data_IF_411988743100
#
_entry.id   IF_411988743100
#
_cell.length_a   1.000
_cell.length_b   1.000
_cell.length_c   1.000
_cell.angle_alpha   90.00
_cell.angle_beta   90.00
_cell.angle_gamma   90.00
#
_symmetry.space_group_name_H-M   'P 1'
#
loop_
_entity.id
_entity.type
_entity.pdbx_description
1 polymer ?
#
# COMPACT_ATOMS: atom_id res chain seq x y z
N UNK A 1 11.74 -2.17 -16.97
CA UNK A 1 11.27 -2.79 -16.56
C UNK A 1 9.99 -2.45 -16.16
N UNK A 2 8.89 -2.27 -16.67
CA UNK A 2 7.83 -1.40 -15.75
C UNK A 2 7.07 -2.22 -14.97
N UNK A 3 7.60 -2.20 -14.05
CA UNK A 3 6.90 -2.29 -12.65
C UNK A 3 5.50 -2.37 -12.55
N UNK A 4 4.57 -3.13 -12.20
CA UNK A 4 3.69 -2.95 -12.55
C UNK A 4 3.28 -2.06 -10.83
N UNK A 5 2.62 -0.72 -11.52
CA UNK A 5 2.60 0.57 -10.32
C UNK A 5 0.81 0.37 -10.61
N UNK A 6 0.15 0.15 -9.50
CA UNK A 6 -1.25 0.85 -9.39
C UNK A 6 -1.08 2.22 -8.77
N UNK A 7 -2.08 3.08 -8.89
CA UNK A 7 -2.50 4.24 -8.76
C UNK A 7 -3.94 4.46 -8.52
N UNK A 8 -4.38 5.16 -7.65
CA UNK A 8 -5.91 5.44 -7.45
C UNK A 8 -5.43 6.86 -6.82
N UNK A 9 -6.95 7.74 -6.64
CA UNK A 9 -7.11 9.09 -5.80
C UNK A 9 -7.89 8.79 -5.10
N UNK A 10 -7.84 9.32 -3.66
CA UNK A 10 -8.71 9.32 -2.52
C UNK A 10 -8.57 11.32 -2.08
N UNK A 11 -9.87 11.74 -1.68
CA UNK A 11 -10.62 12.75 -1.53
C UNK A 11 -9.82 12.80 0.22
N UNK A 12 -9.91 11.26 1.29
CA UNK A 12 -10.10 11.31 2.36
C UNK A 12 -8.80 11.75 3.02
N UNK A 13 -8.71 11.94 4.46
CA UNK A 13 -7.15 12.27 4.65
C UNK A 13 -6.75 11.09 4.84
N UNK A 14 -4.92 11.41 5.08
CA UNK A 14 -3.55 10.66 4.44
C UNK A 14 -4.06 9.37 5.21
N UNK A 15 -4.02 9.89 6.69
CA UNK A 15 -4.47 8.70 7.81
C UNK A 15 -5.62 7.56 7.71
N UNK A 16 -6.70 8.22 7.39
CA UNK A 16 -7.55 7.69 7.25
C UNK A 16 -7.51 6.35 6.05
N UNK A 17 -7.05 6.93 4.75
CA UNK A 17 -6.41 6.27 3.40
C UNK A 17 -5.59 5.04 3.99
N UNK A 18 -4.46 5.09 4.85
CA UNK A 18 -3.69 3.99 5.31
C UNK A 18 -4.21 3.41 5.77
N UNK A 19 -5.25 4.00 7.06
CA UNK A 19 -6.35 2.97 8.08
C UNK A 19 -6.57 1.95 7.61
N UNK A 20 -7.68 2.05 6.72
CA UNK A 20 -8.76 1.38 5.66
C UNK A 20 -7.96 0.54 4.41
N UNK A 21 -6.63 0.67 4.25
CA UNK A 21 -5.96 -0.06 3.41
C UNK A 21 -5.07 -1.09 4.07
N UNK A 22 -4.70 -0.82 5.55
CA UNK A 22 -4.15 -1.63 6.41
C UNK A 22 -5.02 -2.48 6.98
N UNK A 23 -5.91 -1.85 6.94
CA UNK A 23 -7.67 -2.97 7.75
C UNK A 23 -8.04 -3.83 6.53
N UNK A 24 -7.94 -3.43 5.35
CA UNK A 24 -8.24 -4.64 4.48
C UNK A 24 -7.10 -5.29 3.52
N UNK A 25 -5.60 -5.60 3.93
CA UNK A 25 -4.68 -5.61 3.77
C UNK A 25 -4.37 -6.80 5.35
N UNK A 26 -5.00 -7.09 6.50
CA UNK A 26 -4.58 -7.72 7.41
C UNK A 26 -5.34 -9.20 7.33
N UNK A 27 -6.45 -8.93 7.33
CA UNK A 27 -7.24 -10.43 6.42
C UNK A 27 -6.84 -11.28 5.59
N UNK A 28 -6.12 -10.25 4.51
CA UNK A 28 -5.71 -11.38 3.59
C UNK A 28 -3.91 -11.94 3.82
N UNK A 29 -3.77 -11.51 5.43
CA UNK A 29 -2.53 -12.30 6.08
C UNK A 29 -1.05 -11.32 5.61
N UNK A 30 -1.24 -10.04 5.50
CA UNK A 30 -0.37 -9.11 5.64
C UNK A 30 -0.13 -8.45 6.73
N UNK A 31 1.60 -8.79 7.32
CA UNK A 31 2.22 -7.74 8.15
C UNK A 31 2.53 -6.34 7.12
N UNK A 32 2.15 -5.68 8.37
CA UNK A 32 1.92 -4.25 7.61
C UNK A 32 2.96 -3.38 8.83
N UNK A 33 3.93 -2.51 7.84
CA UNK A 33 5.09 -1.68 8.60
C UNK A 33 4.32 -0.37 8.14
N UNK A 34 3.62 1.00 9.26
CA UNK A 34 3.65 2.20 8.23
C UNK A 34 4.72 3.22 9.49
N UNK A 35 5.21 3.92 8.22
CA UNK A 35 5.71 4.93 8.29
C UNK A 35 5.67 6.26 8.02
N UNK A 36 4.89 7.48 8.50
CA UNK A 36 4.47 8.28 7.85
C UNK A 36 3.45 8.30 6.94
N UNK A 37 3.05 8.62 5.81
CA UNK A 37 2.45 8.74 4.57
C UNK A 37 2.78 7.66 4.00
N UNK A 38 3.92 6.51 4.65
CA UNK A 38 4.31 5.67 3.73
C UNK A 38 3.78 3.85 4.54
N UNK A 39 3.57 2.97 3.83
CA UNK A 39 3.67 1.67 4.43
C UNK A 39 4.31 -0.04 3.53
N UNK A 40 4.50 -0.51 4.22
CA UNK A 40 5.25 -2.07 3.54
C UNK A 40 4.05 -2.70 3.72
N UNK A 41 3.83 -3.72 3.34
CA UNK A 41 3.02 -4.71 3.33
C UNK A 41 3.95 -6.13 3.14
N UNK A 42 3.93 -7.04 3.84
CA UNK A 42 4.70 -8.22 3.91
C UNK A 42 4.04 -9.64 4.08
N UNK A 43 3.12 -10.26 2.85
CA UNK A 43 3.23 -11.57 3.35
C UNK A 43 4.08 -12.75 3.84
N UNK A 44 4.14 -13.40 5.53
CA UNK A 44 5.35 -14.01 5.55
C UNK A 44 4.70 -15.59 5.02
N UNK A 45 3.76 -15.69 5.01
CA UNK A 45 3.36 -16.94 3.92
C UNK A 45 3.74 -17.31 2.56
N UNK A 46 4.44 -17.83 1.91
CA UNK A 46 5.10 -17.89 0.94
C UNK A 46 3.82 -18.52 -0.02
N UNK A 47 2.91 -17.74 -1.13
CA UNK A 47 1.87 -17.90 -2.09
C UNK A 47 3.21 -18.81 -3.01
N UNK A 48 2.51 -19.22 -4.33
CA UNK A 48 2.92 -20.19 -5.30
C UNK A 48 3.93 -19.13 -5.90
N UNK A 49 4.32 -18.08 -5.59
CA UNK A 49 5.75 -17.45 -6.14
C UNK A 49 6.29 -17.28 -4.96
N UNK A 50 6.27 -17.65 -3.71
CA UNK A 50 6.51 -16.94 -2.67
C UNK A 50 6.07 -15.88 -2.31
N UNK A 51 7.04 -15.11 -1.30
CA UNK A 51 6.71 -13.93 -0.70
C UNK A 51 6.39 -12.75 -1.04
N UNK A 52 4.68 -12.10 -1.18
CA UNK A 52 4.66 -10.88 -2.04
C UNK A 52 4.89 -9.56 -1.20
N UNK A 53 5.67 -8.90 -1.02
CA UNK A 53 5.98 -7.35 -0.55
C UNK A 53 5.78 -6.23 -1.55
N UNK A 54 4.77 -5.83 -0.61
CA UNK A 54 4.32 -4.37 -1.29
C UNK A 54 4.54 -3.05 -0.73
N UNK A 55 5.28 -2.04 -1.67
CA UNK A 55 5.10 -0.59 -0.81
C UNK A 55 4.02 0.28 -1.39
N UNK A 56 3.07 0.98 -0.40
CA UNK A 56 2.79 2.00 -0.47
C UNK A 56 2.94 3.30 -0.16
N UNK A 57 2.68 4.67 -1.10
CA UNK A 57 3.02 5.74 -0.94
C UNK A 57 1.80 6.46 -0.85
N UNK A 58 1.56 7.89 -0.14
CA UNK A 58 0.36 8.49 -0.46
C UNK A 58 1.02 10.02 -0.49
N UNK A 59 0.84 10.24 -1.60
CA UNK A 59 0.71 12.23 -2.40
C UNK A 59 -0.59 13.15 -1.80
N UNK A 60 0.02 14.28 -1.02
CA UNK A 60 -0.70 14.99 -1.68
C UNK A 60 -0.49 15.63 -2.56
N UNK A 61 -1.71 15.56 -4.04
CA UNK A 61 -1.90 16.31 -4.85
C UNK A 61 -2.42 17.54 -5.02
N UNK A 62 -3.32 17.84 -4.16
CA UNK A 62 -4.39 19.31 -4.14
C UNK A 62 -4.62 19.33 -2.14
N UNK A 63 -5.22 20.43 -1.66
CA UNK A 63 -5.61 20.14 -0.26
C UNK A 63 -6.24 19.08 -0.28
N UNK A 64 -7.41 18.53 -0.92
CA UNK A 64 -8.48 17.80 -0.78
C UNK A 64 -8.44 16.59 -1.83
N UNK A 65 -7.12 16.61 -2.31
CA UNK A 65 -6.43 15.28 -3.24
C UNK A 65 -5.56 14.89 -2.90
N UNK A 66 -5.74 13.44 -2.89
CA UNK A 66 -4.23 12.66 -2.40
C UNK A 66 -4.23 11.42 -3.47
N UNK A 67 -3.24 11.26 -4.63
CA UNK A 67 -2.88 9.80 -4.86
C UNK A 67 -2.47 8.87 -4.15
N UNK A 68 -2.54 8.08 -4.34
CA UNK A 68 -2.04 6.40 -3.25
C UNK A 68 -1.77 5.78 -4.73
N UNK A 69 -0.24 5.39 -4.55
CA UNK A 69 0.51 4.68 -5.43
C UNK A 69 1.05 3.24 -4.41
N UNK A 70 1.06 2.32 -5.07
CA UNK A 70 1.17 0.97 -4.90
C UNK A 70 1.89 0.10 -5.96
N UNK A 71 3.20 -0.45 -4.89
CA UNK A 71 3.96 -0.87 -5.95
C UNK A 71 4.63 -1.98 -5.60
N UNK A 72 4.79 -2.97 -5.99
CA UNK A 72 4.93 -4.78 -5.72
C UNK A 72 6.38 -4.65 -5.86
N UNK A 73 7.41 -4.96 -4.52
CA UNK A 73 8.46 -4.81 -4.11
C UNK A 73 9.32 -6.42 -4.29
N UNK A 74 8.44 -7.27 -4.16
CA UNK A 74 9.31 -8.46 -3.85
C UNK A 74 8.21 -9.53 -4.57
N UNK A 75 8.20 -10.38 -5.24
CA UNK A 75 7.37 -11.66 -5.50
C UNK A 75 6.91 -11.43 -6.90
#
# INVERSE_FOLDING_TARGET
EHKRETRFTSQCPPKEIISKIAEAARPLGFDIQKKNYKMRMENPKAGRKGNLNVATEVFQVAPSLHVVELKKAKG
#
